data_IF_776787851143
#
_entry.id   IF_776787851143
#
_cell.length_a   1.000
_cell.length_b   1.000
_cell.length_c   1.000
_cell.angle_alpha   90.00
_cell.angle_beta   90.00
_cell.angle_gamma   90.00
#
_symmetry.space_group_name_H-M   'P 1'
#
loop_
_entity.id
_entity.type
_entity.pdbx_description
1 polymer ?
#
# COMPACT_ATOMS: atom_id res chain seq x y z
N UNK A 1 -5.72 -20.83 -55.69
CA UNK A 1 -4.86 -19.96 -55.42
C UNK A 1 -4.79 -18.72 -55.98
N UNK A 2 -5.26 -18.27 -54.65
CA UNK A 2 -5.13 -17.06 -54.30
C UNK A 2 -6.10 -16.27 -53.42
N UNK A 3 -5.88 -16.36 -51.53
CA UNK A 3 -6.30 -15.66 -50.33
C UNK A 3 -5.76 -16.57 -49.62
N UNK A 4 -4.06 -15.45 -49.74
CA UNK A 4 -2.97 -15.29 -48.18
C UNK A 4 -2.92 -14.29 -48.50
N UNK A 5 -3.06 -13.00 -48.65
CA UNK A 5 -2.60 -11.76 -48.43
C UNK A 5 -3.43 -11.24 -47.99
N UNK A 6 -3.82 -10.92 -46.54
CA UNK A 6 -4.34 -9.62 -45.50
C UNK A 6 -4.08 -10.05 -44.51
N UNK A 7 -3.05 -10.13 -43.48
CA UNK A 7 -2.80 -10.15 -42.08
C UNK A 7 -1.50 -9.09 -42.13
N UNK A 8 -1.92 -8.18 -42.66
CA UNK A 8 -0.62 -7.10 -42.63
C UNK A 8 -1.36 -6.83 -41.28
N UNK A 9 -0.02 -6.86 -40.50
CA UNK A 9 -0.36 -6.64 -39.00
C UNK A 9 -0.51 -5.31 -38.31
N UNK A 10 -1.48 -5.00 -37.76
CA UNK A 10 -2.07 -3.86 -37.03
C UNK A 10 -0.96 -3.83 -36.13
N UNK A 11 -0.08 -2.56 -36.01
CA UNK A 11 0.72 -1.93 -35.21
C UNK A 11 -0.08 -1.81 -34.41
N UNK A 12 0.50 -2.45 -33.01
CA UNK A 12 -0.68 -2.34 -31.99
C UNK A 12 -0.57 -0.91 -31.23
N UNK A 13 0.28 0.05 -31.80
CA UNK A 13 0.83 1.20 -30.71
C UNK A 13 1.10 2.12 -32.45
N UNK A 14 0.59 3.76 -32.04
CA UNK A 14 0.91 4.83 -32.69
C UNK A 14 1.99 5.18 -32.19
N UNK A 15 2.30 6.44 -32.71
CA UNK A 15 3.75 6.83 -33.08
C UNK A 15 4.44 7.11 -31.53
N UNK A 16 5.49 7.29 -31.43
CA UNK A 16 6.00 7.22 -29.77
C UNK A 16 5.41 8.44 -29.04
N UNK A 17 5.50 9.55 -30.10
CA UNK A 17 4.85 10.74 -29.32
C UNK A 17 3.57 10.22 -28.57
N UNK A 18 2.94 9.49 -29.02
CA UNK A 18 1.25 9.25 -28.67
C UNK A 18 1.46 8.53 -27.67
N UNK A 19 2.47 7.46 -27.09
CA UNK A 19 2.68 7.35 -25.70
C UNK A 19 3.90 7.00 -25.08
N UNK A 20 4.42 8.77 -25.17
CA UNK A 20 4.88 9.32 -24.42
C UNK A 20 4.02 10.56 -23.41
N UNK A 21 2.72 10.81 -23.96
CA UNK A 21 1.93 11.91 -23.64
C UNK A 21 0.92 11.10 -22.22
N UNK A 22 0.75 10.44 -22.10
CA UNK A 22 0.24 9.92 -20.86
C UNK A 22 0.99 9.32 -19.78
N UNK A 23 2.32 9.27 -20.07
CA UNK A 23 3.52 8.86 -19.34
C UNK A 23 3.55 10.17 -18.86
N UNK A 24 4.20 11.35 -19.38
CA UNK A 24 4.39 12.26 -18.92
C UNK A 24 3.21 13.37 -18.12
N UNK A 25 2.09 12.89 -18.67
CA UNK A 25 0.40 13.36 -17.47
C UNK A 25 0.55 13.17 -16.32
N UNK A 26 0.86 11.45 -16.36
CA UNK A 26 0.83 10.80 -15.26
C UNK A 26 2.05 10.94 -14.31
N UNK A 27 3.31 11.36 -14.60
CA UNK A 27 4.42 11.37 -13.85
C UNK A 27 4.06 13.06 -12.80
N UNK A 28 3.61 13.85 -14.06
CA UNK A 28 3.48 15.14 -13.59
C UNK A 28 1.96 15.21 -12.45
N UNK A 29 1.28 14.44 -13.02
CA UNK A 29 0.09 14.13 -12.10
C UNK A 29 0.40 13.72 -10.82
N UNK A 30 1.48 12.59 -10.53
CA UNK A 30 1.87 12.25 -9.39
C UNK A 30 3.02 13.26 -8.81
N UNK A 31 3.98 14.13 -9.48
CA UNK A 31 4.58 14.77 -8.61
C UNK A 31 3.93 16.31 -8.06
N UNK A 32 2.83 16.87 -8.87
CA UNK A 32 1.64 17.39 -8.42
C UNK A 32 0.89 16.96 -6.91
N UNK A 33 0.40 15.98 -6.92
CA UNK A 33 -0.17 14.99 -5.68
C UNK A 33 1.00 14.98 -4.77
N UNK A 34 1.97 14.65 -5.03
CA UNK A 34 3.09 14.36 -3.98
C UNK A 34 3.21 15.73 -3.26
N UNK A 35 3.42 16.85 -4.12
CA UNK A 35 4.03 18.29 -3.88
C UNK A 35 2.83 18.81 -2.72
N UNK A 36 1.49 18.60 -3.00
CA UNK A 36 0.75 18.86 -2.14
C UNK A 36 0.32 17.99 -0.86
N UNK A 37 0.31 16.82 -0.75
CA UNK A 37 0.25 15.52 -0.31
C UNK A 37 1.22 15.53 0.96
N UNK A 38 2.45 15.47 -0.07
CA UNK A 38 3.77 14.83 1.51
C UNK A 38 3.50 16.35 2.29
N UNK A 39 3.60 17.79 1.92
CA UNK A 39 3.81 18.79 2.96
C UNK A 39 2.45 18.68 3.82
N UNK A 40 1.44 18.09 3.32
CA UNK A 40 0.04 18.48 4.83
C UNK A 40 0.12 16.95 5.22
N UNK A 41 1.00 16.07 5.08
CA UNK A 41 1.34 14.74 5.72
C UNK A 41 2.00 14.75 6.64
N UNK A 42 3.57 15.03 6.28
CA UNK A 42 4.62 15.36 6.59
C UNK A 42 5.00 15.95 7.91
N UNK A 43 4.93 15.68 9.06
CA UNK A 43 5.22 16.83 10.30
C UNK A 43 6.68 16.37 10.23
N UNK A 44 7.52 16.60 11.25
CA UNK A 44 8.94 16.27 11.50
C UNK A 44 8.50 14.97 12.35
N UNK A 45 9.44 14.26 12.05
CA UNK A 45 9.45 12.55 12.19
C UNK A 45 9.35 12.40 14.00
N UNK A 46 9.67 13.52 14.96
CA UNK A 46 8.82 13.51 15.99
C UNK A 46 7.85 13.68 16.73
N UNK A 47 6.76 14.19 15.15
CA UNK A 47 5.31 14.04 15.61
C UNK A 47 4.12 13.19 14.85
N UNK A 48 3.10 13.01 15.76
CA UNK A 48 2.30 12.51 15.34
C UNK A 48 1.28 12.73 14.71
N UNK A 49 0.82 14.31 14.33
CA UNK A 49 0.06 14.71 14.21
C UNK A 49 0.97 15.70 12.81
N UNK A 50 -0.32 15.74 11.62
CA UNK A 50 -0.38 16.35 10.38
C UNK A 50 -0.31 17.91 10.54
N UNK A 51 -0.34 18.71 9.66
CA UNK A 51 -0.18 19.88 9.62
C UNK A 51 -1.81 20.31 10.13
N UNK A 52 -2.73 19.53 9.21
CA UNK A 52 -4.04 19.60 9.46
C UNK A 52 -4.53 18.84 10.96
N UNK A 53 -4.14 18.49 11.53
CA UNK A 53 -4.65 17.97 12.76
C UNK A 53 -4.82 16.53 12.71
N UNK A 54 -4.57 16.01 11.30
CA UNK A 54 -4.86 14.63 11.29
C UNK A 54 -3.36 13.73 12.27
N UNK A 55 -4.28 12.85 11.78
CA UNK A 55 -2.63 11.81 12.73
C UNK A 55 -1.93 11.19 11.03
N UNK A 56 -0.64 11.12 11.18
CA UNK A 56 0.50 10.53 9.84
C UNK A 56 0.38 9.07 10.39
N UNK A 57 0.24 8.59 9.22
CA UNK A 57 -0.25 7.14 9.00
C UNK A 57 -1.92 6.59 9.77
N UNK A 58 -2.64 8.08 9.06
CA UNK A 58 -3.75 7.37 9.60
C UNK A 58 -4.98 6.14 9.63
N UNK A 59 -4.87 5.58 8.31
CA UNK A 59 -5.00 3.92 8.70
C UNK A 59 -4.28 2.94 9.21
N UNK A 60 -3.04 3.31 9.42
CA UNK A 60 -2.48 2.60 10.03
C UNK A 60 -2.35 2.67 11.49
N UNK A 61 -3.02 3.76 12.52
CA UNK A 61 -3.13 4.11 13.75
C UNK A 61 -4.34 2.48 14.40
N UNK A 62 -5.39 2.28 13.31
CA UNK A 62 -6.17 0.85 13.29
C UNK A 62 -5.01 0.05 13.43
N UNK A 63 -4.25 -0.35 12.14
CA UNK A 63 -3.39 -1.55 12.73
C UNK A 63 -2.91 -1.67 14.06
N UNK A 64 -2.18 -0.79 14.20
CA UNK A 64 -1.24 -0.68 15.56
C UNK A 64 -1.84 -0.48 16.63
N UNK A 65 -3.17 -0.09 16.55
CA UNK A 65 -3.72 0.35 17.87
C UNK A 65 -4.54 -2.18 18.34
N UNK A 66 -5.00 -2.56 16.90
CA UNK A 66 -5.61 -3.61 17.01
C UNK A 66 -4.18 -4.71 17.42
N UNK A 67 -3.21 -4.27 17.09
CA UNK A 67 -1.79 -4.94 17.25
C UNK A 67 -1.66 -5.02 18.82
N UNK A 68 -1.40 -3.85 19.07
CA UNK A 68 -1.41 -3.86 20.79
C UNK A 68 -2.29 -4.53 21.44
N UNK A 69 -3.78 -4.61 21.28
CA UNK A 69 -4.80 -5.13 21.77
C UNK A 69 -4.22 -6.43 21.72
N UNK A 70 -3.82 -7.37 20.66
CA UNK A 70 -4.12 -8.59 20.20
C UNK A 70 -2.60 -8.73 21.02
N UNK A 71 -1.94 -8.65 21.54
CA UNK A 71 -0.74 -9.16 22.67
C UNK A 71 -1.04 -9.91 23.74
N UNK A 72 -2.35 -8.56 24.50
CA UNK A 72 -2.87 -8.79 25.02
C UNK A 72 -3.81 -10.34 25.03
N UNK A 73 -4.75 -9.77 24.36
CA UNK A 73 -6.36 -10.95 23.86
C UNK A 73 -6.71 -9.93 22.79
N UNK A 74 -6.53 -11.45 21.84
CA UNK A 74 -6.39 -10.98 20.41
C UNK A 74 -8.65 -10.04 19.80
N UNK A 75 -9.39 -10.75 20.90
CA UNK A 75 -10.90 -10.19 20.68
C UNK A 75 -11.04 -8.65 20.91
N UNK A 76 -9.93 -8.33 22.01
CA UNK A 76 -10.06 -7.14 22.19
C UNK A 76 -9.71 -5.76 20.86
N UNK A 77 -8.87 -6.54 20.51
CA UNK A 77 -9.32 -5.67 18.49
C UNK A 77 -10.58 -5.29 18.21
N UNK A 78 -11.64 -6.28 18.28
CA UNK A 78 -12.69 -6.19 17.93
C UNK A 78 -14.00 -5.78 18.70
N UNK A 79 -13.28 -5.44 19.80
CA UNK A 79 -14.49 -5.47 21.09
C UNK A 79 -14.03 -3.41 21.11
N UNK A 80 -14.92 -3.04 20.91
CA UNK A 80 -15.40 -1.60 20.52
C UNK A 80 -15.65 -1.08 22.19
N UNK A 81 -15.57 -0.11 22.94
CA UNK A 81 -14.31 0.97 22.81
C UNK A 81 -13.16 0.87 23.19
N UNK A 82 -12.70 -0.28 23.08
CA UNK A 82 -10.78 -0.79 23.53
C UNK A 82 -9.91 -0.02 22.66
N UNK A 83 -10.48 -0.37 20.72
CA UNK A 83 -9.45 -0.26 20.07
C UNK A 83 -9.29 1.24 20.02
N UNK A 84 -10.67 2.56 20.20
CA UNK A 84 -10.73 3.46 20.10
C UNK A 84 -10.02 4.05 21.45
N UNK A 85 -9.86 3.48 22.36
CA UNK A 85 -8.96 4.25 23.87
C UNK A 85 -7.91 3.55 23.39
N UNK A 86 -7.39 2.71 22.60
CA UNK A 86 -5.56 2.47 22.11
C UNK A 86 -5.50 3.14 21.30
N UNK A 87 -6.11 3.60 20.28
CA UNK A 87 -5.80 4.64 19.27
C UNK A 87 -5.71 6.36 19.92
N UNK A 88 -6.47 6.33 20.75
CA UNK A 88 -5.88 7.99 21.44
C UNK A 88 -5.14 8.02 22.27
N UNK A 89 -4.72 6.78 22.78
CA UNK A 89 -3.68 6.73 23.56
C UNK A 89 -2.34 6.88 22.57
N UNK A 90 -2.38 5.79 21.49
CA UNK A 90 -1.16 6.09 20.47
C UNK A 90 -1.20 7.38 19.36
N UNK A 91 -2.09 8.12 19.15
CA UNK A 91 -1.71 9.58 18.41
C UNK A 91 -2.12 10.33 18.83
N UNK A 92 -2.74 10.71 20.41
CA UNK A 92 -3.06 11.55 21.29
C UNK A 92 -4.24 12.73 20.80
N UNK A 93 -4.83 11.91 19.92
CA UNK A 93 -5.75 12.27 19.30
C UNK A 93 -7.26 11.58 19.70
N UNK A 94 -8.77 12.23 19.18
CA UNK A 94 -10.19 12.10 19.54
C UNK A 94 -10.30 11.16 18.28
N UNK A 95 -9.21 10.46 17.30
CA UNK A 95 -9.78 9.70 15.91
C UNK A 95 -10.32 8.31 16.14
N UNK A 96 -11.18 7.93 15.76
CA UNK A 96 -11.92 6.52 15.57
C UNK A 96 -11.94 5.78 14.55
N UNK A 97 -11.04 4.79 14.66
CA UNK A 97 -10.60 4.25 13.45
C UNK A 97 -11.07 2.35 13.56
N UNK A 98 -12.32 2.44 13.00
CA UNK A 98 -12.56 0.59 13.77
C UNK A 98 -12.07 0.07 12.71
N UNK A 99 -10.90 -1.42 13.59
CA UNK A 99 -9.99 -2.45 12.96
C UNK A 99 -11.14 -3.11 12.40
N UNK A 100 -11.17 -3.04 11.05
CA UNK A 100 -12.28 -4.29 10.12
C UNK A 100 -11.96 -5.46 9.61
N UNK A 101 -10.66 -5.51 9.71
CA UNK A 101 -9.91 -6.73 9.15
C UNK A 101 -10.38 -8.08 9.26
N UNK A 102 -10.32 -9.16 8.96
CA UNK A 102 -9.89 -10.68 9.49
C UNK A 102 -9.01 -10.70 10.31
N UNK A 103 -9.37 -11.82 11.61
CA UNK A 103 -8.11 -12.38 12.32
C UNK A 103 -6.75 -12.22 11.86
N UNK A 104 -6.93 -13.07 10.59
CA UNK A 104 -5.35 -13.52 10.21
C UNK A 104 -4.57 -12.16 9.97
N UNK A 105 -5.00 -10.91 9.69
CA UNK A 105 -4.44 -10.09 9.81
C UNK A 105 -3.93 -9.48 10.66
N UNK A 106 -4.11 -9.93 11.65
CA UNK A 106 -3.64 -9.54 12.98
C UNK A 106 -2.26 -9.88 13.23
N UNK A 107 -2.23 -11.65 12.56
CA UNK A 107 -0.28 -12.20 12.02
C UNK A 107 0.42 -10.73 11.73
N UNK A 108 -0.17 -10.32 10.44
CA UNK A 108 0.72 -9.35 10.16
C UNK A 108 0.78 -7.88 10.78
N UNK A 109 -0.40 -7.84 11.52
CA UNK A 109 0.21 -6.33 13.02
C UNK A 109 0.69 -6.61 13.87
N UNK A 110 0.52 -7.75 14.36
CA UNK A 110 1.04 -8.01 15.76
C UNK A 110 2.50 -7.61 15.91
N UNK A 111 3.15 -7.91 14.85
CA UNK A 111 4.82 -7.33 15.28
C UNK A 111 5.28 -5.70 15.15
N UNK A 112 4.11 -5.37 15.05
CA UNK A 112 4.20 -3.78 14.85
C UNK A 112 4.11 -3.28 16.00
N UNK A 113 3.32 -3.95 17.19
CA UNK A 113 3.42 -3.65 18.34
C UNK A 113 4.49 -3.79 19.34
N UNK A 114 5.66 -4.33 19.04
CA UNK A 114 6.77 -4.37 19.78
C UNK A 114 7.83 -2.77 19.30
N UNK A 115 7.21 -1.78 18.40
CA UNK A 115 7.74 -0.52 18.41
C UNK A 115 6.76 0.43 18.72
N UNK A 116 6.96 1.58 19.41
CA UNK A 116 7.02 2.70 19.11
C UNK A 116 6.00 3.26 17.99
N UNK A 117 5.14 4.25 17.66
CA UNK A 117 4.14 4.45 16.69
C UNK A 117 4.96 4.53 15.43
N UNK A 118 5.54 5.57 15.55
CA UNK A 118 6.02 6.43 14.15
C UNK A 118 7.64 5.48 13.45
N UNK A 119 8.55 4.64 14.34
CA UNK A 119 8.86 3.54 13.83
C UNK A 119 8.34 2.27 13.22
N UNK A 120 7.44 1.66 13.77
CA UNK A 120 6.39 0.65 13.30
C UNK A 120 5.57 1.05 12.07
N UNK A 121 5.21 2.38 12.28
CA UNK A 121 4.61 3.38 10.99
C UNK A 121 5.42 3.28 9.51
N UNK A 122 7.18 3.21 9.88
CA UNK A 122 7.52 3.30 9.05
C UNK A 122 8.34 2.22 8.41
N UNK A 123 8.59 1.36 9.19
CA UNK A 123 8.63 -0.41 9.14
C UNK A 123 7.44 -1.13 8.32
N UNK A 124 6.33 -0.62 8.27
CA UNK A 124 5.11 -1.18 7.73
C UNK A 124 5.28 -0.61 6.35
N UNK A 125 5.37 0.36 6.25
CA UNK A 125 5.58 1.39 4.88
C UNK A 125 6.58 0.66 4.00
N UNK A 126 7.80 0.26 4.46
CA UNK A 126 8.68 -0.42 4.20
C UNK A 126 8.61 -1.82 3.48
N UNK A 127 8.02 -2.45 5.08
CA UNK A 127 8.07 -4.10 4.62
C UNK A 127 6.51 -4.37 3.65
N UNK A 128 5.42 -2.91 3.32
CA UNK A 128 4.79 -3.40 2.35
C UNK A 128 4.95 -2.65 1.05
N UNK A 129 5.98 -1.64 0.71
CA UNK A 129 6.21 -0.74 -0.04
C UNK A 129 7.44 -1.73 -1.03
N UNK A 130 8.38 -2.57 -0.74
CA UNK A 130 9.06 -2.99 -0.80
C UNK A 130 9.23 -4.49 -1.55
N UNK A 131 8.20 -4.81 -1.25
CA UNK A 131 7.59 -6.31 -2.05
C UNK A 131 6.87 -5.68 -3.11
N UNK A 132 6.08 -4.58 -2.71
CA UNK A 132 5.04 -4.12 -4.11
C UNK A 132 6.33 -3.57 -5.25
N UNK A 133 7.38 -2.83 -4.93
CA UNK A 133 8.13 -2.58 -6.13
C UNK A 133 8.57 -3.65 -6.76
N UNK A 134 9.31 -4.81 -5.83
CA UNK A 134 9.67 -5.71 -6.25
C UNK A 134 8.81 -6.29 -7.57
N UNK A 135 8.16 -6.69 -7.12
CA UNK A 135 6.40 -7.17 -7.90
C UNK A 135 6.30 -6.72 -9.16
N UNK A 136 6.20 -5.08 -9.04
CA UNK A 136 6.48 -4.19 -10.08
C UNK A 136 6.75 -4.24 -11.02
N UNK A 137 8.22 -3.96 -10.44
CA UNK A 137 9.11 -4.07 -11.50
C UNK A 137 9.27 -5.76 -12.43
N UNK A 138 9.02 -6.87 -11.45
CA UNK A 138 8.94 -7.99 -12.72
C UNK A 138 7.72 -7.89 -13.57
N UNK A 139 7.22 -7.33 -13.25
CA UNK A 139 5.70 -6.68 -14.48
C UNK A 139 5.82 -5.95 -15.28
N UNK A 140 6.19 -4.70 -15.03
CA UNK A 140 6.50 -3.54 -15.62
C UNK A 140 7.35 -3.31 -16.32
N UNK A 141 8.71 -3.75 -15.71
CA UNK A 141 10.25 -2.98 -15.87
C UNK A 141 10.48 -1.69 -15.66
N UNK A 142 10.54 -0.99 -17.13
CA UNK A 142 11.23 0.17 -16.80
C UNK A 142 9.49 1.41 -15.93
N UNK A 143 8.51 0.69 -16.28
CA UNK A 143 7.19 1.53 -15.95
C UNK A 143 7.22 1.42 -14.60
N UNK A 144 8.21 0.76 -13.75
CA UNK A 144 7.78 0.54 -12.40
C UNK A 144 8.16 1.62 -11.66
N UNK A 145 8.81 3.21 -12.00
CA UNK A 145 8.79 4.43 -11.52
C UNK A 145 7.45 5.20 -11.43
N UNK A 146 6.87 4.96 -12.77
CA UNK A 146 5.60 5.37 -12.93
C UNK A 146 4.89 4.80 -11.81
N UNK A 147 4.72 3.74 -11.83
CA UNK A 147 3.53 2.55 -10.89
C UNK A 147 4.05 3.19 -9.12
N UNK A 148 5.23 3.30 -9.12
CA UNK A 148 5.71 3.71 -7.48
C UNK A 148 5.71 5.38 -7.21
N UNK A 149 5.51 6.27 -8.29
CA UNK A 149 5.06 7.21 -8.26
C UNK A 149 3.42 7.86 -8.76
N UNK A 150 2.51 7.06 -8.69
CA UNK A 150 1.39 7.14 -8.75
C UNK A 150 0.42 7.38 -7.81
N UNK A 151 -0.71 7.99 -7.61
CA UNK A 151 -1.37 8.55 -6.53
C UNK A 151 -1.81 7.25 -5.77
N UNK A 152 -2.10 6.62 -6.00
CA UNK A 152 -2.59 5.50 -5.44
C UNK A 152 -1.61 5.22 -4.29
N UNK A 153 -0.05 4.56 -4.71
CA UNK A 153 0.92 3.69 -4.08
C UNK A 153 1.01 4.96 -3.11
N UNK A 154 1.24 6.77 -3.47
CA UNK A 154 1.75 7.53 -2.83
C UNK A 154 0.84 7.68 -1.25
N UNK A 155 -0.42 7.98 -1.67
CA UNK A 155 -1.45 7.51 -1.17
C UNK A 155 -1.34 6.58 0.31
N UNK A 156 -1.47 5.40 -0.33
CA UNK A 156 -1.12 4.27 0.70
C UNK A 156 -0.05 4.13 1.70
N UNK A 157 1.00 4.91 1.55
CA UNK A 157 2.31 5.17 1.87
C UNK A 157 1.82 6.13 2.57
N UNK A 158 1.15 7.65 2.58
CA UNK A 158 0.92 8.51 3.47
C UNK A 158 0.20 7.94 4.50
N UNK A 159 -0.65 7.34 4.18
CA UNK A 159 -2.04 6.74 5.39
C UNK A 159 -1.23 5.35 5.51
N UNK A 160 -0.48 4.92 5.54
CA UNK A 160 0.15 3.52 6.29
C UNK A 160 -0.83 2.60 5.71
N UNK A 161 -1.73 2.10 4.49
CA UNK A 161 -2.53 1.40 4.30
C UNK A 161 -1.89 0.14 4.09
N UNK A 162 -2.81 -0.92 3.67
CA UNK A 162 -2.28 -2.12 3.16
C UNK A 162 -2.28 -2.47 1.74
N UNK A 163 -2.70 -1.95 0.83
CA UNK A 163 -3.39 -2.05 -0.27
C UNK A 163 -1.90 -2.11 -0.94
N UNK A 164 -0.88 -1.63 -0.80
CA UNK A 164 0.83 -2.22 -1.58
C UNK A 164 1.15 -3.66 -1.58
N UNK A 165 0.76 -4.27 0.38
CA UNK A 165 0.74 -5.27 0.63
C UNK A 165 0.37 -5.89 0.02
N UNK A 166 -1.67 -6.13 0.04
CA UNK A 166 -2.26 -6.80 -0.89
C UNK A 166 -2.02 -6.76 -2.39
N UNK A 167 -1.56 -5.63 -3.01
CA UNK A 167 -1.56 -6.13 -4.35
C UNK A 167 -0.18 -6.37 -4.73
N UNK A 168 0.52 -7.04 -3.84
CA UNK A 168 2.02 -7.66 -3.74
C UNK A 168 1.85 -9.26 -3.67
N UNK A 169 0.95 -9.42 -3.06
CA UNK A 169 0.56 -10.62 -2.11
C UNK A 169 -0.19 -11.38 -3.72
N UNK A 170 -1.15 -10.54 -3.95
CA UNK A 170 -2.16 -10.84 -5.50
C UNK A 170 -1.18 -11.32 -6.74
N UNK A 171 -0.27 -9.87 -7.40
CA UNK A 171 0.27 -10.01 -8.21
C UNK A 171 1.28 -10.91 -8.16
N UNK A 172 2.14 -10.92 -6.99
CA UNK A 172 3.09 -11.91 -6.56
C UNK A 172 2.65 -13.32 -7.00
N UNK A 173 1.24 -13.72 -6.32
CA UNK A 173 0.61 -14.95 -6.58
C UNK A 173 0.57 -15.21 -8.32
N UNK A 174 0.12 -14.45 -8.54
CA UNK A 174 0.08 -14.59 -9.89
C UNK A 174 1.74 -15.37 -11.07
N UNK A 175 2.15 -14.22 -10.20
CA UNK A 175 3.67 -14.57 -11.27
C UNK A 175 3.92 -16.25 -10.18
N UNK A 176 3.93 -16.78 -9.48
CA UNK A 176 4.22 -18.15 -8.91
C UNK A 176 2.98 -18.72 -9.54
N UNK A 177 2.03 -18.94 -10.22
CA UNK A 177 1.26 -19.62 -10.71
C UNK A 177 1.94 -19.74 -12.26
N UNK A 178 2.35 -19.00 -12.60
CA UNK A 178 2.88 -19.19 -14.21
C UNK A 178 4.65 -19.21 -14.27
N UNK A 179 4.91 -19.44 -12.95
CA UNK A 179 6.54 -20.39 -12.36
C UNK A 179 6.02 -21.95 -12.20
N UNK A 180 4.17 -22.34 -12.46
CA UNK A 180 4.21 -23.51 -12.03
C UNK A 180 4.53 -24.01 -10.32
N UNK A 181 4.45 -22.46 -9.78
CA UNK A 181 4.09 -22.83 -8.43
C UNK A 181 2.87 -22.77 -7.61
N UNK A 182 1.66 -23.70 -7.49
CA UNK A 182 0.39 -23.18 -7.38
C UNK A 182 0.46 -23.03 -5.51
N UNK A 183 0.91 -24.27 -5.02
CA UNK A 183 0.69 -23.91 -3.35
C UNK A 183 1.48 -22.53 -2.89
N UNK A 184 2.74 -22.22 -3.61
CA UNK A 184 3.12 -20.47 -2.59
C UNK A 184 2.15 -19.70 -3.57
N UNK A 185 1.84 -20.18 -4.51
CA UNK A 185 0.43 -18.94 -4.71
C UNK A 185 -0.92 -19.57 -4.39
N UNK A 186 -1.27 -20.28 -3.75
CA UNK A 186 -2.42 -20.44 -2.85
C UNK A 186 -1.90 -19.77 -1.29
N UNK A 187 -0.58 -19.79 -0.63
CA UNK A 187 -0.46 -19.31 0.58
C UNK A 187 -0.43 -17.20 -0.07
N UNK A 188 -0.29 -17.44 -1.08
CA UNK A 188 0.02 -15.90 -1.29
C UNK A 188 -1.61 -14.65 -1.06
N UNK A 189 -2.21 -16.14 -2.24
CA UNK A 189 -3.58 -15.25 -2.06
C UNK A 189 -4.63 -15.98 -1.08
N UNK A 190 -4.28 -16.58 -0.08
CA UNK A 190 -5.19 -16.93 1.68
C UNK A 190 -5.11 -15.57 2.52
#
# INVERSE_FOLDING_TARGET
MAQAEHAAGARPFGPPLARGLPILALCVAALAYAWIAIPLTLVPFTERRTWSGGVVGNDFLAFYSAARLAWGHAADAYNLPRPFAAEAAASGTGMRLPFTYPPLFLLYAAPLAAAPYLPALYAWIVATTAPFALVARRLSGLATLLVALSPPVIQNAIDGQNGALTASLFAGGLLLLTRGRPVLAGIAFA
#
